data_IF_708579331344
#
_entry.id   IF_708579331344
#
_cell.length_a   1.000
_cell.length_b   1.000
_cell.length_c   1.000
_cell.angle_alpha   90.00
_cell.angle_beta   90.00
_cell.angle_gamma   90.00
#
_symmetry.space_group_name_H-M   'P 1'
#
loop_
_entity.id
_entity.type
_entity.pdbx_description
1 polymer ?
#
# COMPACT_ATOMS: atom_id res chain seq x y z
N UNK A 1 -21.77 -2.63 -21.44
CA UNK A 1 -21.41 -1.32 -21.89
C UNK A 1 -20.55 -0.38 -20.95
N UNK A 2 -19.10 -0.70 -20.59
CA UNK A 2 -18.51 -0.10 -19.40
C UNK A 2 -17.56 1.45 -20.31
N UNK A 3 -18.44 2.48 -19.58
CA UNK A 3 -17.98 3.43 -20.14
C UNK A 3 -16.33 3.78 -20.28
N UNK A 4 -15.87 4.51 -20.96
CA UNK A 4 -14.10 4.88 -21.10
C UNK A 4 -14.23 5.76 -20.30
N UNK A 5 -13.10 5.41 -19.91
CA UNK A 5 -12.66 6.20 -18.75
C UNK A 5 -11.42 7.06 -19.18
N UNK A 6 -12.03 8.63 -18.90
CA UNK A 6 -11.45 9.87 -18.86
C UNK A 6 -9.96 9.72 -19.37
N UNK A 7 -9.97 9.99 -20.31
CA UNK A 7 -8.22 10.70 -21.21
C UNK A 7 -7.76 11.38 -20.36
N UNK A 8 -8.00 11.64 -18.77
CA UNK A 8 -7.05 12.66 -18.23
C UNK A 8 -5.67 13.35 -18.79
N UNK A 9 -5.23 14.30 -19.59
CA UNK A 9 -3.71 15.49 -19.52
C UNK A 9 -3.56 15.02 -18.45
N UNK A 10 -2.08 14.63 -17.98
CA UNK A 10 -1.43 14.94 -17.64
C UNK A 10 -1.34 15.87 -16.53
N UNK A 11 -1.39 16.42 -15.83
CA UNK A 11 -1.44 17.66 -14.82
C UNK A 11 -0.98 17.19 -13.21
N UNK A 12 0.06 16.65 -13.34
CA UNK A 12 0.50 16.40 -11.67
C UNK A 12 0.00 15.11 -11.78
N UNK A 13 0.90 13.44 -12.12
CA UNK A 13 -0.19 12.42 -11.65
C UNK A 13 0.02 12.06 -10.57
N UNK A 14 -1.22 12.33 -9.53
CA UNK A 14 -1.22 12.04 -7.90
C UNK A 14 -0.46 10.61 -7.77
N UNK A 15 0.59 10.51 -6.93
CA UNK A 15 1.30 9.34 -6.69
C UNK A 15 0.75 8.71 -5.27
N UNK A 16 0.01 8.17 -5.39
CA UNK A 16 -0.76 7.37 -4.48
C UNK A 16 0.05 6.21 -3.36
N UNK A 17 -0.05 6.29 -2.72
CA UNK A 17 0.74 5.06 -1.25
C UNK A 17 -0.52 4.13 -0.88
N UNK A 18 -0.40 2.92 -0.52
CA UNK A 18 -1.40 2.53 0.30
C UNK A 18 -0.56 1.24 1.01
N UNK A 19 -0.61 1.79 2.57
CA UNK A 19 0.10 0.66 3.63
C UNK A 19 -1.20 0.04 4.35
N UNK A 20 -0.58 -1.26 4.93
CA UNK A 20 -1.19 -2.23 5.87
C UNK A 20 0.33 -2.69 6.82
N UNK A 21 0.01 -3.47 7.42
CA UNK A 21 0.70 -4.01 8.58
C UNK A 21 2.22 -4.91 7.79
N UNK A 22 1.78 -5.96 6.89
CA UNK A 22 2.18 -6.86 6.56
C UNK A 22 2.82 -6.86 5.11
N UNK A 23 1.76 -5.95 4.15
CA UNK A 23 1.63 -6.04 2.58
C UNK A 23 1.10 -6.72 1.89
N UNK A 24 -0.21 -7.44 2.14
CA UNK A 24 -0.62 -8.86 1.92
C UNK A 24 -2.29 -9.14 1.39
N UNK A 25 -3.14 -8.39 2.27
CA UNK A 25 -4.25 -8.46 2.16
C UNK A 25 -4.78 -7.46 1.65
N UNK A 26 -5.25 -6.40 2.87
CA UNK A 26 -6.20 -4.78 2.54
C UNK A 26 -5.30 -4.39 1.84
N UNK A 27 -3.74 -3.71 1.44
CA UNK A 27 -3.43 -2.88 0.93
C UNK A 27 -3.28 -3.14 -0.64
N UNK A 28 -2.66 -4.65 -0.45
CA UNK A 28 -2.51 -5.47 -1.81
C UNK A 28 -3.97 -5.36 -2.46
N UNK A 29 -4.61 -5.53 -2.28
CA UNK A 29 -6.65 -5.62 -2.15
C UNK A 29 -6.22 -4.15 -3.21
N UNK A 30 -6.63 -3.28 -2.23
CA UNK A 30 -6.59 -1.67 -3.04
C UNK A 30 -5.54 -1.14 -3.98
N UNK A 31 -4.16 -1.83 -3.58
CA UNK A 31 -3.44 -1.34 -5.14
C UNK A 31 -4.01 -2.25 -6.67
N UNK A 32 -3.94 -3.53 -6.16
CA UNK A 32 -5.00 -3.94 -7.18
C UNK A 32 -6.23 -3.55 -7.91
N UNK A 33 -6.96 -3.18 -7.37
CA UNK A 33 -8.21 -2.05 -7.53
C UNK A 33 -7.83 -0.68 -8.23
N UNK A 34 -7.07 -0.11 -7.55
CA UNK A 34 -6.46 1.26 -8.01
C UNK A 34 -5.66 0.79 -9.48
N UNK A 35 -4.91 0.39 -9.30
CA UNK A 35 -4.02 -0.30 -10.37
C UNK A 35 -5.02 -0.71 -12.14
N UNK A 36 -5.67 -1.49 -11.54
CA UNK A 36 -6.58 -1.56 -12.82
C UNK A 36 -7.50 -0.44 -13.24
N UNK A 37 -7.64 0.41 -12.50
CA UNK A 37 -8.42 1.74 -12.82
C UNK A 37 -7.17 2.87 -13.34
N UNK A 38 -6.16 2.67 -13.25
CA UNK A 38 -5.00 3.52 -14.10
C UNK A 38 -4.59 4.61 -13.23
N UNK A 39 -4.80 4.48 -11.55
CA UNK A 39 -4.14 4.98 -10.51
C UNK A 39 -2.05 5.10 -10.65
N UNK A 40 -1.62 5.69 -10.55
CA UNK A 40 -0.43 5.90 -10.17
C UNK A 40 -0.16 5.39 -8.32
N UNK A 41 -0.04 4.39 -8.26
CA UNK A 41 -0.30 3.45 -6.91
C UNK A 41 0.76 2.27 -6.07
N UNK A 42 1.19 2.65 -5.65
CA UNK A 42 2.63 1.65 -4.60
C UNK A 42 2.15 1.11 -3.46
N UNK A 43 2.27 0.02 -3.02
CA UNK A 43 1.59 -0.43 -1.99
C UNK A 43 2.71 -0.96 -0.74
N UNK A 44 2.40 -1.14 0.25
CA UNK A 44 3.66 -1.08 1.61
C UNK A 44 3.22 -1.98 2.84
N UNK A 45 4.27 -2.08 3.06
CA UNK A 45 4.14 -2.81 5.07
C UNK A 45 4.60 -1.89 5.78
N UNK A 46 4.06 -1.51 7.21
CA UNK A 46 4.83 -0.67 8.38
C UNK A 46 5.26 -2.00 9.03
N UNK A 47 5.20 -3.15 9.00
CA UNK A 47 5.41 -3.93 10.51
C UNK A 47 7.34 -4.48 10.52
N UNK A 48 7.63 -4.56 11.81
CA UNK A 48 8.79 -5.29 11.63
C UNK A 48 9.00 -6.85 11.42
N UNK A 49 7.94 -7.09 10.74
CA UNK A 49 7.92 -8.55 9.62
C UNK A 49 7.36 -8.63 8.96
N UNK A 50 7.84 -9.56 7.89
CA UNK A 50 7.10 -9.58 6.79
C UNK A 50 6.59 -11.08 7.10
N UNK A 51 5.38 -11.10 7.70
CA UNK A 51 4.29 -12.51 7.74
C UNK A 51 3.60 -13.09 7.01
N UNK A 52 3.67 -13.82 5.68
CA UNK A 52 3.21 -13.79 5.18
C UNK A 52 2.39 -15.59 5.23
N UNK A 53 1.39 -16.09 4.33
CA UNK A 53 0.85 -17.21 4.81
C UNK A 53 1.68 -18.62 4.70
N UNK A 54 1.38 -19.34 5.27
CA UNK A 54 2.14 -20.35 5.28
C UNK A 54 0.88 -21.77 5.37
N UNK A 55 2.15 -23.16 5.13
CA UNK A 55 0.78 -24.11 5.34
C UNK A 55 -0.91 -24.58 6.58
N UNK A 56 -0.64 -23.97 7.02
CA UNK A 56 -1.85 -23.95 8.45
C UNK A 56 -1.67 -22.56 8.61
N UNK A 57 -2.94 -21.94 9.81
CA UNK A 57 -3.04 -20.49 10.40
C UNK A 57 -1.83 -20.70 11.60
N UNK A 58 -1.24 -21.78 11.99
CA UNK A 58 -0.26 -21.83 13.23
C UNK A 58 0.72 -21.64 12.59
N UNK A 59 1.22 -21.51 11.53
CA UNK A 59 2.34 -21.76 10.76
C UNK A 59 2.40 -21.11 9.47
N UNK A 60 2.92 -19.43 9.77
CA UNK A 60 3.01 -18.75 9.20
C UNK A 60 4.40 -18.42 8.54
N UNK A 61 4.69 -18.15 7.26
CA UNK A 61 5.86 -17.74 7.21
C UNK A 61 6.58 -16.28 7.40
N UNK A 62 7.07 -16.32 8.35
CA UNK A 62 7.73 -15.00 9.34
C UNK A 62 9.17 -14.84 8.86
N UNK A 63 9.09 -13.76 8.32
CA UNK A 63 10.85 -13.07 7.70
C UNK A 63 11.05 -12.28 8.24
N UNK A 64 12.50 -11.24 8.72
CA UNK A 64 12.93 -10.42 9.79
C UNK A 64 13.16 -9.66 8.47
N UNK A 65 12.87 -8.24 8.47
CA UNK A 65 12.75 -7.21 7.25
C UNK A 65 14.49 -6.76 7.15
N UNK A 66 15.17 -6.81 8.20
CA UNK A 66 16.14 -6.35 8.36
C UNK A 66 17.31 -7.00 7.58
N UNK A 67 17.21 -8.20 7.51
CA UNK A 67 18.34 -9.21 7.10
C UNK A 67 18.04 -10.36 6.49
N UNK A 68 16.71 -10.32 5.71
CA UNK A 68 16.53 -10.50 4.37
C UNK A 68 15.78 -10.07 2.93
N UNK A 69 16.43 -10.15 2.06
CA UNK A 69 16.11 -9.46 1.06
C UNK A 69 14.99 -9.92 -0.18
N UNK A 70 14.00 -9.27 -0.85
CA UNK A 70 13.16 -9.32 -1.50
C UNK A 70 13.08 -10.95 -2.14
N UNK A 71 14.43 -10.97 -2.76
CA UNK A 71 14.79 -12.15 -3.68
C UNK A 71 14.93 -13.41 -3.24
N UNK A 72 15.46 -13.19 -1.79
CA UNK A 72 15.53 -14.28 -0.99
C UNK A 72 13.87 -15.00 -0.20
N UNK A 73 13.10 -13.66 -0.23
CA UNK A 73 11.90 -14.45 0.46
C UNK A 73 11.15 -14.60 -0.89
N UNK A 74 11.41 -14.34 -1.95
CA UNK A 74 10.82 -14.79 -3.07
C UNK A 74 11.04 -16.35 -3.55
N UNK A 75 12.83 -16.37 -3.29
CA UNK A 75 13.06 -17.85 -4.18
C UNK A 75 12.38 -18.66 -2.63
N UNK A 76 12.71 -18.27 -1.43
CA UNK A 76 12.00 -19.32 -0.56
C UNK A 76 10.64 -19.70 -0.86
N UNK A 77 9.88 -18.55 -1.24
CA UNK A 77 8.26 -18.80 -1.34
C UNK A 77 8.11 -19.46 -2.58
N UNK A 78 8.84 -19.50 -4.15
CA UNK A 78 8.72 -20.22 -5.01
C UNK A 78 9.01 -21.81 -4.35
N UNK A 79 10.02 -22.02 -3.81
CA UNK A 79 10.36 -23.51 -3.00
C UNK A 79 9.15 -24.00 -2.90
N UNK A 80 8.66 -23.17 -2.04
CA UNK A 80 7.36 -24.21 -1.02
C UNK A 80 6.19 -23.40 -1.80
N UNK A 81 6.01 -22.55 -2.51
CA UNK A 81 4.55 -22.65 -3.17
C UNK A 81 4.71 -21.48 -4.27
N UNK A 82 4.86 -21.38 -5.51
CA UNK A 82 4.89 -20.47 -6.73
C UNK A 82 4.02 -19.91 -6.49
N UNK A 83 2.97 -19.02 -6.53
CA UNK A 83 2.03 -18.36 -6.32
C UNK A 83 2.14 -16.70 -5.46
N UNK A 84 3.12 -16.76 -4.82
CA UNK A 84 3.21 -15.41 -3.99
C UNK A 84 4.15 -14.36 -4.34
N UNK A 85 3.54 -13.07 -4.41
CA UNK A 85 3.62 -11.74 -4.84
C UNK A 85 5.04 -11.12 -3.71
N UNK A 86 5.72 -11.10 -3.83
CA UNK A 86 6.79 -10.31 -2.67
C UNK A 86 6.16 -8.81 -1.85
N UNK A 87 5.92 -8.67 -0.52
CA UNK A 87 5.70 -7.06 0.34
C UNK A 87 6.64 -6.17 0.42
N UNK A 88 6.45 -5.08 -0.50
CA UNK A 88 7.76 -3.97 0.42
C UNK A 88 7.36 -3.44 1.50
N UNK A 89 7.90 -2.79 1.84
CA UNK A 89 8.22 -1.78 3.22
C UNK A 89 8.36 -0.35 3.20
N UNK A 90 7.51 0.08 4.06
CA UNK A 90 7.20 2.02 3.55
C UNK A 90 8.36 2.61 4.20
N UNK A 91 9.17 1.80 5.39
CA UNK A 91 9.76 3.27 5.68
C UNK A 91 11.48 3.02 5.03
N UNK A 92 11.44 2.07 3.85
CA UNK A 92 12.59 1.57 3.06
C UNK A 92 12.19 2.59 1.51
N UNK A 93 11.42 3.04 1.75
CA UNK A 93 11.27 3.90 0.34
C UNK A 93 11.66 5.49 0.95
N UNK A 94 12.34 6.03 -0.79
CA UNK A 94 12.81 7.21 -0.48
C UNK A 94 11.70 7.99 -1.78
N UNK A 95 10.84 7.46 -2.19
CA UNK A 95 9.88 8.07 -3.15
C UNK A 95 9.10 9.13 -2.31
N UNK A 96 8.54 10.23 -2.97
CA UNK A 96 7.48 11.17 -2.64
C UNK A 96 5.69 10.67 -3.14
N UNK A 97 5.18 10.99 -2.29
CA UNK A 97 3.35 10.55 -2.48
C UNK A 97 2.86 11.82 -1.74
N UNK A 98 1.75 11.79 -2.95
CA UNK A 98 0.59 13.25 -2.46
C UNK A 98 -0.62 12.61 -1.59
N UNK A 99 -0.62 11.47 -1.86
CA UNK A 99 -1.63 10.69 -0.74
C UNK A 99 -1.01 9.07 -0.15
N UNK A 100 -1.15 9.68 0.90
CA UNK A 100 -0.55 7.91 1.63
C UNK A 100 -1.85 7.36 2.64
N UNK A 101 -2.33 6.45 2.21
CA UNK A 101 -4.00 5.67 2.50
C UNK A 101 -3.12 4.46 3.67
N UNK A 102 -3.95 4.34 4.53
CA UNK A 102 -3.28 3.78 5.46
C UNK A 102 -4.58 3.04 6.13
N UNK A 103 -4.69 1.36 6.30
CA UNK A 103 -5.40 0.54 6.10
C UNK A 103 -5.94 -0.03 7.76
N UNK A 104 -5.55 0.74 8.56
CA UNK A 104 -5.50 0.89 10.33
C UNK A 104 -4.88 1.73 10.87
N UNK A 105 -5.43 2.17 12.41
CA UNK A 105 -4.81 3.38 13.02
C UNK A 105 -3.45 2.87 13.24
N UNK A 106 -2.66 1.73 13.76
CA UNK A 106 -1.63 1.97 14.10
C UNK A 106 -0.84 1.75 12.97
N UNK A 107 -0.57 1.75 11.73
CA UNK A 107 0.03 1.60 10.20
C UNK A 107 0.04 3.21 10.00
N UNK A 108 -0.99 3.96 10.30
CA UNK A 108 -1.32 5.75 10.26
C UNK A 108 -0.23 6.14 11.35
N UNK A 109 -0.17 5.55 12.55
CA UNK A 109 1.13 6.25 13.38
C UNK A 109 2.61 5.79 13.48
N UNK A 110 2.82 4.75 12.86
CA UNK A 110 3.99 4.41 12.30
C UNK A 110 4.39 5.32 10.80
N UNK A 111 3.43 5.54 10.28
CA UNK A 111 3.76 6.46 8.89
C UNK A 111 4.04 7.92 8.73
N UNK A 112 3.09 8.15 10.62
CA UNK A 112 3.44 9.89 11.02
C UNK A 112 4.51 9.81 11.35
N UNK A 113 4.80 9.15 12.34
CA UNK A 113 6.47 8.83 12.86
C UNK A 113 7.47 9.05 12.74
N UNK A 114 7.74 8.31 10.96
CA UNK A 114 8.38 8.16 10.00
C UNK A 114 8.37 9.15 9.61
N UNK A 115 7.27 10.17 9.25
CA UNK A 115 7.59 11.16 8.15
C UNK A 115 7.85 12.82 9.21
N UNK A 116 7.84 12.64 10.58
CA UNK A 116 8.33 13.78 11.61
C UNK A 116 9.66 13.58 11.55
N UNK A 117 10.42 12.07 11.96
CA UNK A 117 11.63 11.76 12.35
C UNK A 117 12.45 11.95 11.32
N UNK A 118 12.02 12.37 10.17
CA UNK A 118 12.83 11.75 8.57
C UNK A 118 13.30 13.47 8.46
N UNK A 119 14.27 14.04 8.36
CA UNK A 119 14.38 15.27 8.04
C UNK A 119 14.68 14.97 6.58
N UNK A 120 15.09 14.42 5.90
CA UNK A 120 15.05 14.22 4.23
C UNK A 120 13.62 14.41 3.19
N UNK A 121 12.54 13.88 4.13
CA UNK A 121 11.04 14.02 3.72
C UNK A 121 10.90 15.23 3.82
N UNK A 122 11.09 16.41 5.26
CA UNK A 122 10.87 17.14 5.40
C UNK A 122 11.26 18.68 4.17
N UNK A 123 12.72 18.47 3.35
CA UNK A 123 13.25 19.42 2.71
C UNK A 123 12.80 19.92 2.12
N UNK A 124 11.78 19.09 1.23
CA UNK A 124 11.33 19.35 -0.47
C UNK A 124 10.24 20.60 -0.08
N UNK A 125 9.80 20.65 1.28
CA UNK A 125 7.92 21.65 1.06
C UNK A 125 7.12 20.76 0.93
N UNK A 126 6.87 20.03 0.39
CA UNK A 126 5.48 19.50 -0.45
C UNK A 126 4.89 18.66 0.53
N UNK A 127 3.62 19.33 0.65
CA UNK A 127 2.52 18.56 1.27
C UNK A 127 2.03 17.06 1.13
N UNK A 128 2.10 16.62 2.02
CA UNK A 128 1.65 14.85 1.73
C UNK A 128 0.09 14.62 2.97
N UNK A 129 -0.91 14.20 2.13
CA UNK A 129 -1.71 13.87 2.75
C UNK A 129 -1.91 12.44 3.20
N UNK A 130 -2.24 11.96 4.40
CA UNK A 130 -2.32 10.77 5.02
C UNK A 130 -3.81 10.75 5.48
N UNK A 131 -3.87 9.79 5.37
CA UNK A 131 -5.81 9.02 5.40
C UNK A 131 -5.98 7.67 5.43
N UNK A 132 -6.37 7.71 6.97
CA UNK A 132 -6.89 6.06 7.44
C UNK A 132 -7.92 5.99 7.11
N UNK A 133 -8.24 4.46 6.93
CA UNK A 133 -9.41 3.60 6.68
C UNK A 133 -9.12 2.37 7.37
N UNK A 134 -9.85 2.72 8.94
CA UNK A 134 -10.15 0.96 9.68
C UNK A 134 -10.94 0.21 8.65
N UNK A 135 -10.28 -0.78 8.45
CA UNK A 135 -10.20 -2.17 7.65
C UNK A 135 -10.05 -3.53 8.41
N UNK A 136 -10.98 -4.32 8.61
CA UNK A 136 -10.59 -5.23 8.93
C UNK A 136 -9.90 -5.92 8.29
N UNK A 137 -8.77 -7.37 8.84
CA UNK A 137 -7.67 -8.05 8.36
C UNK A 137 -8.36 -9.41 7.72
N UNK A 138 -9.39 -9.42 7.04
CA UNK A 138 -10.30 -10.04 6.24
C UNK A 138 -10.34 -9.89 4.83
N UNK A 139 -10.83 -11.36 4.03
CA UNK A 139 -10.89 -11.12 2.66
C UNK A 139 -12.21 -10.12 2.17
N UNK A 140 -13.21 -10.61 2.96
CA UNK A 140 -14.75 -9.85 2.56
C UNK A 140 -14.43 -8.54 2.55
N UNK A 141 -14.01 -7.88 3.86
CA UNK A 141 -13.85 -6.09 4.12
C UNK A 141 -12.84 -5.52 3.73
N UNK A 142 -11.50 -6.59 3.07
CA UNK A 142 -10.54 -5.79 2.48
C UNK A 142 -11.06 -5.72 0.92
N UNK A 143 -11.47 -6.51 0.35
CA UNK A 143 -12.80 -6.13 -1.00
C UNK A 143 -13.15 -4.94 -0.94
N UNK A 144 -14.50 -4.64 -0.15
CA UNK A 144 -15.19 -3.83 -0.19
C UNK A 144 -14.21 -2.14 0.64
N UNK A 145 -13.16 -2.52 1.54
CA UNK A 145 -12.40 -1.38 1.71
C UNK A 145 -11.81 -0.82 0.21
N UNK A 146 -11.16 -1.66 -0.42
CA UNK A 146 -10.46 -1.50 -1.71
C UNK A 146 -11.66 -0.42 -2.36
N UNK A 147 -12.39 -0.97 -2.59
CA UNK A 147 -13.67 -0.14 -3.38
C UNK A 147 -14.21 0.88 -3.07
N UNK A 148 -14.10 1.58 -1.61
CA UNK A 148 -14.45 2.31 -1.11
C UNK A 148 -13.27 3.63 -1.40
N UNK A 149 -12.08 2.71 -0.82
CA UNK A 149 -10.74 3.79 -1.33
C UNK A 149 -10.66 4.31 -2.82
N UNK A 150 -11.10 3.59 -3.76
CA UNK A 150 -10.88 3.64 -4.99
C UNK A 150 -12.04 4.99 -5.08
N UNK A 151 -13.40 4.82 -4.71
CA UNK A 151 -14.27 5.87 -4.87
C UNK A 151 -13.60 7.35 -4.11
N UNK A 152 -12.93 7.51 -3.14
CA UNK A 152 -12.34 8.15 -2.28
C UNK A 152 -11.83 8.76 -3.38
N UNK A 153 -10.40 8.09 -3.95
CA UNK A 153 -9.25 8.84 -4.91
C UNK A 153 -9.98 9.06 -6.13
N UNK A 154 -11.14 8.47 -6.53
CA UNK A 154 -11.59 9.01 -8.05
C UNK A 154 -12.15 10.38 -7.10
N UNK A 155 -12.78 10.40 -6.38
CA UNK A 155 -13.68 12.43 -5.93
C UNK A 155 -12.48 13.21 -5.68
N UNK A 156 -11.31 12.84 -4.54
CA UNK A 156 -10.04 13.50 -4.77
C UNK A 156 -9.58 13.74 -6.11
N UNK A 157 -9.46 13.50 -7.24
CA UNK A 157 -9.14 13.54 -8.42
C UNK A 157 -9.69 14.16 -9.15
N UNK A 158 -11.22 14.16 -9.23
CA UNK A 158 -12.34 14.90 -9.66
C UNK A 158 -12.18 16.56 -8.82
N UNK A 159 -11.72 16.57 -7.76
CA UNK A 159 -12.03 17.85 -6.83
C UNK A 159 -10.73 18.71 -7.52
N UNK A 160 -9.65 18.24 -7.80
CA UNK A 160 -8.21 18.66 -8.11
C UNK A 160 -7.82 18.83 -9.38
N UNK A 161 -8.99 18.48 -10.42
CA UNK A 161 -9.53 18.99 -11.62
C UNK A 161 -10.23 20.02 -11.80
N UNK A 162 -10.87 20.50 -11.26
CA UNK A 162 -11.78 21.86 -11.10
C UNK A 162 -11.08 23.25 -10.54
#
# INVERSE_FOLDING_TARGET
MLEPFINAKSNGKLKIAVSCSSNMNRSMEAHYFLKQRGFNVQSFGSGNYVKLPGPSIDKPNIYDFDSITYEEIYQDLKNKDSKLKCPQKFQSCEEHFSVIICMEERVYDQIVDFLQTNESANSTGECVHIINFDIQDNHEEATVGALIVVKLCKKVLKQILI
#
